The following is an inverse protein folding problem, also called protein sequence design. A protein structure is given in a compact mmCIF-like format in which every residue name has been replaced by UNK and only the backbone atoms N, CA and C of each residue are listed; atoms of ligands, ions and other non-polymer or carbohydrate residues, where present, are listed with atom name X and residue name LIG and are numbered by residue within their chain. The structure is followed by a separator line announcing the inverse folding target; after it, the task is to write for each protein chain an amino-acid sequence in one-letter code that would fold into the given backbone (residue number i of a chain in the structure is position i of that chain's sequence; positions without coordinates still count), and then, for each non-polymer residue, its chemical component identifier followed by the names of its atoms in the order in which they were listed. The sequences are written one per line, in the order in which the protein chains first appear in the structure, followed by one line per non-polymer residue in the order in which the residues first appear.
data_IF_712008445861
#
_entry.id   IF_712008445861
#
_cell.length_a   1.000
_cell.length_b   1.000
_cell.length_c   1.000
_cell.angle_alpha   90.00
_cell.angle_beta   90.00
_cell.angle_gamma   90.00
#
_symmetry.space_group_name_H-M   'P 1'
#
loop_
_entity.id
_entity.type
_entity.pdbx_description
1 polymer ?
#
# COMPACT_ATOMS: atom_id res chain seq x y z
N UNK A 1 -11.74 -4.92 -23.15
CA UNK A 1 -11.55 -5.18 -21.34
C UNK A 1 -10.50 -3.81 -20.96
N UNK A 2 -10.66 -3.75 -19.32
CA UNK A 2 -9.75 -3.12 -18.56
C UNK A 2 -9.41 -4.24 -17.69
N UNK A 3 -8.08 -4.65 -17.65
CA UNK A 3 -7.39 -5.18 -16.22
C UNK A 3 -6.86 -4.58 -15.54
N UNK A 4 -6.98 -4.92 -14.40
CA UNK A 4 -6.60 -3.27 -13.16
C UNK A 4 -7.43 -1.83 -13.10
N UNK A 5 -8.63 -1.97 -13.73
CA UNK A 5 -9.31 -0.78 -13.76
C UNK A 5 -9.37 0.28 -12.45
N UNK A 6 -8.63 0.34 -11.07
CA UNK A 6 -8.29 1.07 -10.18
C UNK A 6 -7.37 2.20 -10.72
N UNK A 7 -6.48 1.76 -11.76
CA UNK A 7 -5.54 2.45 -13.03
C UNK A 7 -6.74 3.75 -13.47
N UNK A 8 -7.80 3.74 -13.52
CA UNK A 8 -8.60 4.66 -13.74
C UNK A 8 -9.47 5.21 -13.35
N UNK A 9 -9.37 5.20 -12.02
CA UNK A 9 -10.06 5.14 -10.72
C UNK A 9 -10.19 7.41 -10.22
N UNK A 10 -8.76 8.24 -10.78
CA UNK A 10 -8.86 9.49 -10.93
C UNK A 10 -9.46 10.27 -12.03
N UNK A 11 -10.79 10.85 -12.19
CA UNK A 11 -10.99 11.59 -13.10
C UNK A 11 -10.55 12.75 -13.66
N UNK A 12 -9.15 13.44 -13.07
CA UNK A 12 -8.25 13.84 -13.51
C UNK A 12 -7.46 13.97 -14.48
N UNK A 13 -7.16 12.58 -14.56
CA UNK A 13 -5.85 11.82 -14.96
C UNK A 13 -5.81 12.17 -16.55
N UNK A 14 -4.62 12.21 -16.98
CA UNK A 14 -4.79 11.65 -18.21
C UNK A 14 -4.84 10.82 -18.97
N UNK A 15 -4.47 9.75 -18.11
CA UNK A 15 -4.69 8.41 -18.63
C UNK A 15 -6.17 8.07 -18.76
N UNK A 16 -7.34 8.51 -17.68
CA UNK A 16 -8.35 8.04 -17.59
C UNK A 16 -9.21 8.54 -18.52
N UNK A 17 -8.90 9.41 -18.33
CA UNK A 17 -9.98 10.75 -19.68
C UNK A 17 -9.38 9.97 -20.83
N UNK A 18 -8.01 9.73 -21.53
CA UNK A 18 -7.80 8.99 -22.34
C UNK A 18 -8.85 7.56 -23.01
N UNK A 19 -8.63 7.16 -21.74
CA UNK A 19 -8.82 5.25 -21.89
C UNK A 19 -10.65 5.39 -21.92
N UNK A 20 -10.91 6.28 -21.50
CA UNK A 20 -12.34 6.58 -21.39
C UNK A 20 -12.54 6.94 -22.85
N UNK A 21 -12.02 8.04 -23.55
CA UNK A 21 -12.13 8.11 -24.99
C UNK A 21 -12.36 7.30 -25.80
N UNK A 22 -10.52 6.29 -25.71
CA UNK A 22 -10.92 5.09 -26.30
C UNK A 22 -12.04 4.01 -26.29
N UNK A 23 -12.35 4.15 -24.81
CA UNK A 23 -13.63 2.99 -24.62
C UNK A 23 -14.84 3.61 -25.71
N UNK A 24 -15.08 4.62 -26.00
CA UNK A 24 -16.51 4.95 -26.46
C UNK A 24 -16.81 4.26 -28.15
N UNK A 25 -15.31 4.24 -28.35
CA UNK A 25 -15.37 3.24 -29.61
C UNK A 25 -15.40 1.61 -29.51
N UNK A 26 -15.65 1.44 -28.28
CA UNK A 26 -16.22 -0.05 -28.05
C UNK A 26 -17.64 -0.77 -28.15
N UNK A 27 -17.66 -1.18 -29.07
CA UNK A 27 -19.13 -1.85 -28.54
C UNK A 27 -19.69 -2.40 -27.56
N UNK A 28 -18.49 -3.52 -26.85
CA UNK A 28 -18.66 -3.84 -25.14
C UNK A 28 -17.52 -3.80 -24.74
N UNK A 29 -17.54 -3.67 -23.35
CA UNK A 29 -17.18 -2.90 -22.58
C UNK A 29 -16.90 -3.82 -21.01
N UNK A 30 -15.76 -4.39 -20.61
CA UNK A 30 -15.53 -4.93 -19.16
C UNK A 30 -13.82 -4.29 -18.15
N UNK A 31 -14.26 -4.54 -17.32
CA UNK A 31 -13.39 -4.06 -16.39
C UNK A 31 -13.24 -5.22 -15.34
N UNK A 32 -12.19 -5.72 -14.98
CA UNK A 32 -11.63 -6.36 -14.20
C UNK A 32 -10.51 -5.64 -13.23
N UNK A 33 -10.73 -6.32 -11.84
CA UNK A 33 -10.11 -5.56 -10.54
C UNK A 33 -10.21 -6.55 -9.83
N UNK A 34 -9.26 -6.77 -8.31
CA UNK A 34 -9.49 -7.68 -7.98
C UNK A 34 -9.91 -6.72 -6.09
N UNK A 35 -9.60 -5.00 -6.58
CA UNK A 35 -9.97 -4.35 -5.55
C UNK A 35 -10.34 -2.96 -5.59
N UNK A 36 -12.17 -2.98 -6.37
CA UNK A 36 -12.33 -1.78 -7.25
C UNK A 36 -12.42 -0.52 -5.87
N UNK A 37 -12.61 -0.42 -4.83
CA UNK A 37 -12.23 0.54 -4.15
C UNK A 37 -10.64 0.33 -3.24
N UNK A 38 -10.18 1.27 -3.15
CA UNK A 38 -8.75 1.28 -2.35
C UNK A 38 -8.30 2.46 -1.91
N UNK A 39 -8.55 3.67 -1.86
CA UNK A 39 -8.64 4.75 -1.53
C UNK A 39 -10.09 5.10 -0.64
N UNK A 40 -10.62 5.30 -1.85
CA UNK A 40 -12.44 5.68 -1.49
C UNK A 40 -13.51 5.01 -2.15
N UNK A 41 -14.69 4.95 -1.26
CA UNK A 41 -15.65 5.21 -2.63
C UNK A 41 -15.78 5.76 -4.09
N UNK A 42 -15.63 6.84 -4.04
CA UNK A 42 -15.59 7.81 -5.30
C UNK A 42 -14.14 7.29 -6.19
N UNK A 43 -13.84 6.21 -6.06
CA UNK A 43 -13.05 5.25 -6.84
C UNK A 43 -13.80 4.55 -8.09
N UNK A 44 -14.82 4.49 -7.49
CA UNK A 44 -16.22 3.90 -8.64
C UNK A 44 -16.34 4.58 -10.19
N UNK A 45 -16.81 5.82 -9.76
CA UNK A 45 -17.32 6.51 -10.46
C UNK A 45 -17.03 6.57 -12.03
N UNK A 46 -15.41 6.82 -12.11
CA UNK A 46 -14.66 6.67 -13.30
C UNK A 46 -14.45 5.39 -14.06
N UNK A 47 -14.75 4.46 -13.42
CA UNK A 47 -14.75 3.16 -13.54
C UNK A 47 -15.69 2.49 -14.41
N UNK A 48 -16.93 2.97 -13.74
CA UNK A 48 -18.76 2.83 -13.93
C UNK A 48 -18.46 3.61 -14.94
N UNK A 49 -18.08 4.89 -15.24
CA UNK A 49 -18.42 5.80 -16.71
C UNK A 49 -17.51 5.01 -17.63
N UNK A 50 -16.65 4.44 -17.65
CA UNK A 50 -15.66 3.64 -18.78
C UNK A 50 -16.60 2.56 -19.32
N UNK A 51 -17.47 2.10 -18.14
CA UNK A 51 -18.27 1.06 -18.97
C UNK A 51 -19.87 1.73 -19.63
N UNK A 52 -20.24 2.24 -18.90
CA UNK A 52 -21.68 3.39 -19.69
C UNK A 52 -21.21 4.74 -18.68
N UNK A 53 -22.24 5.80 -19.72
CA UNK A 53 -21.45 7.12 -18.42
C UNK A 53 -23.12 7.14 -17.72
N UNK A 54 -24.00 6.94 -17.90
CA UNK A 54 -24.76 6.58 -17.26
C UNK A 54 -25.39 5.34 -16.23
N UNK A 55 -24.40 4.52 -15.66
CA UNK A 55 -24.52 3.34 -15.36
C UNK A 55 -25.23 3.31 -13.93
N UNK A 56 -24.52 4.25 -12.94
CA UNK A 56 -24.70 5.22 -11.76
C UNK A 56 -25.53 5.95 -11.76
N UNK A 57 -26.12 6.26 -12.71
CA UNK A 57 -27.26 7.71 -12.42
C UNK A 57 -26.84 9.33 -12.23
N UNK A 58 -26.01 9.17 -12.72
CA UNK A 58 -25.17 10.47 -12.10
C UNK A 58 -24.73 11.43 -13.25
N UNK A 59 -25.14 12.34 -13.69
CA UNK A 59 -25.03 12.90 -15.11
C UNK A 59 -22.99 14.03 -14.69
N UNK A 60 -22.86 13.49 -13.34
CA UNK A 60 -21.40 14.04 -13.62
C UNK A 60 -20.46 13.73 -12.02
N UNK A 61 -19.50 13.39 -12.26
CA UNK A 61 -18.58 12.91 -10.92
C UNK A 61 -18.96 14.03 -9.73
N UNK A 62 -18.97 14.96 -9.76
CA UNK A 62 -19.36 16.35 -8.41
C UNK A 62 -20.50 16.19 -8.09
N UNK A 63 -21.91 15.42 -9.02
CA UNK A 63 -22.95 15.09 -8.58
C UNK A 63 -22.77 13.48 -7.66
N UNK A 64 -22.04 12.89 -8.37
CA UNK A 64 -21.94 11.88 -7.77
C UNK A 64 -21.14 11.61 -6.40
N UNK A 65 -20.09 12.77 -6.10
CA UNK A 65 -19.72 12.80 -5.06
C UNK A 65 -20.44 13.55 -3.87
N UNK A 66 -21.31 14.76 -4.00
CA UNK A 66 -22.31 14.90 -3.40
C UNK A 66 -23.23 13.87 -3.06
N UNK A 67 -23.44 12.81 -3.13
CA UNK A 67 -24.47 11.76 -3.16
C UNK A 67 -23.93 11.23 -1.91
N UNK A 68 -22.02 10.55 -2.19
CA UNK A 68 -21.79 9.91 -1.16
C UNK A 68 -20.55 10.55 -0.53
N UNK A 69 -20.28 11.70 -0.78
CA UNK A 69 -19.07 12.11 0.33
C UNK A 69 -19.79 13.42 0.79
N UNK A 70 -20.18 14.00 2.23
CA UNK A 70 -20.14 15.18 2.76
C UNK A 70 -18.77 15.56 2.69
N UNK A 71 -18.37 17.26 2.14
CA UNK A 71 -17.37 17.79 1.73
C UNK A 71 -17.16 18.95 2.91
N UNK A 72 -15.64 19.23 3.70
CA UNK A 72 -15.37 20.06 4.27
C UNK A 72 -14.65 21.05 3.67
N UNK A 73 -14.54 22.40 3.84
CA UNK A 73 -13.88 23.45 3.02
C UNK A 73 -12.98 23.49 4.41
N UNK A 74 -11.42 23.67 3.53
CA UNK A 74 -10.41 23.67 4.78
C UNK A 74 -9.54 25.07 3.73
N UNK A 75 -9.18 25.77 4.86
CA UNK A 75 -8.12 26.88 4.40
C UNK A 75 -6.90 26.55 4.72
N UNK A 76 -5.95 26.19 3.63
CA UNK A 76 -4.56 26.11 3.16
C UNK A 76 -4.08 27.09 2.46
N UNK A 77 -3.48 27.75 3.29
CA UNK A 77 -1.76 28.73 2.59
C UNK A 77 -2.79 29.83 1.83
N UNK A 78 -4.04 30.33 2.26
CA UNK A 78 -4.94 31.00 1.99
C UNK A 78 -5.96 30.90 0.12
N UNK A 79 -5.82 29.43 0.48
CA UNK A 79 -6.34 28.61 -0.79
C UNK A 79 -7.64 27.83 0.02
N UNK A 80 -8.90 28.30 -0.43
CA UNK A 80 -10.01 27.52 0.12
C UNK A 80 -9.66 26.28 -0.63
N UNK A 81 -9.93 24.85 -0.06
CA UNK A 81 -10.02 23.36 -0.52
C UNK A 81 -10.97 22.56 0.01
N UNK A 82 -11.77 21.65 -1.12
CA UNK A 82 -12.67 21.34 -0.54
C UNK A 82 -12.35 19.62 0.01
N UNK A 83 -12.42 19.31 1.06
CA UNK A 83 -11.80 17.75 1.26
C UNK A 83 -12.89 16.88 1.51
N UNK A 84 -13.02 15.82 2.06
CA UNK A 84 -13.99 14.68 2.30
C UNK A 84 -14.21 14.71 3.90
N UNK A 85 -15.14 14.98 4.17
CA UNK A 85 -15.12 14.94 5.87
C UNK A 85 -15.40 13.55 6.09
N UNK A 86 -16.53 13.08 5.52
CA UNK A 86 -16.92 11.45 5.74
C UNK A 86 -17.68 11.20 4.54
N UNK A 87 -18.18 9.80 4.41
CA UNK A 87 -18.99 9.09 3.10
C UNK A 87 -20.03 8.77 4.02
N UNK A 88 -20.93 8.64 3.03
CA UNK A 88 -22.57 8.26 3.23
C UNK A 88 -23.35 7.96 2.08
N UNK A 89 -24.81 6.91 2.52
CA UNK A 89 -24.87 6.26 1.59
C UNK A 89 -24.61 5.18 0.81
N UNK A 90 -23.54 4.57 1.47
CA UNK A 90 -22.50 3.31 1.34
C UNK A 90 -23.14 2.44 1.14
N UNK A 91 -24.44 2.34 1.74
CA UNK A 91 -25.33 0.79 1.43
C UNK A 91 -25.99 0.85 0.02
N UNK A 92 -26.51 2.16 -0.17
CA UNK A 92 -27.27 2.20 -1.72
C UNK A 92 -26.18 2.68 -2.90
N UNK A 93 -24.42 2.42 -2.55
CA UNK A 93 -24.06 2.40 -3.63
C UNK A 93 -23.25 1.06 -3.79
N UNK A 94 -23.41 0.50 -2.85
CA UNK A 94 -23.14 -1.53 -2.53
C UNK A 94 -24.33 -2.05 -3.62
N UNK A 95 -25.81 -1.26 -3.42
CA UNK A 95 -26.92 -2.11 -4.18
C UNK A 95 -26.86 -1.83 -5.73
N UNK A 96 -26.23 -0.43 -6.11
CA UNK A 96 -26.50 -0.06 -7.23
C UNK A 96 -25.32 -0.98 -7.78
N UNK A 97 -23.71 -0.89 -7.42
CA UNK A 97 -22.79 -1.49 -7.81
C UNK A 97 -23.44 -2.85 -7.99
N UNK A 98 -23.92 -3.95 -7.01
CA UNK A 98 -24.55 -5.36 -7.17
C UNK A 98 -25.02 -5.44 -8.29
N UNK A 99 -26.45 -4.92 -8.92
CA UNK A 99 -26.55 -4.82 -10.38
C UNK A 99 -26.20 -5.07 -11.56
N UNK A 100 -24.88 -4.73 -11.71
CA UNK A 100 -24.23 -5.00 -13.16
C UNK A 100 -22.38 -5.61 -12.49
N UNK A 101 -22.50 -5.48 -11.63
CA UNK A 101 -21.32 -6.46 -10.82
C UNK A 101 -21.29 -7.84 -10.92
N UNK A 102 -20.21 -8.76 -10.88
CA UNK A 102 -20.20 -9.80 -10.50
C UNK A 102 -18.54 -10.16 -9.45
N UNK A 103 -18.97 -10.55 -8.83
CA UNK A 103 -17.37 -11.04 -7.53
C UNK A 103 -17.41 -12.53 -7.19
N UNK A 104 -16.06 -12.86 -7.01
CA UNK A 104 -15.99 -13.74 -7.00
C UNK A 104 -14.61 -13.41 -5.43
N UNK A 105 -15.13 -14.58 -4.39
CA UNK A 105 -14.08 -14.34 -3.08
C UNK A 105 -13.44 -15.34 -4.00
N UNK A 106 -11.94 -15.34 -3.27
CA UNK A 106 -10.75 -16.36 -3.09
C UNK A 106 -11.25 -17.53 -1.85
N UNK A 107 -11.96 -17.63 -0.80
CA UNK A 107 -11.93 -18.25 0.07
C UNK A 107 -13.74 -18.94 -0.51
N UNK A 108 -14.61 -18.53 -1.33
CA UNK A 108 -15.33 -19.28 -2.05
C UNK A 108 -14.97 -20.30 -3.43
N UNK A 109 -13.55 -20.39 -3.77
CA UNK A 109 -13.36 -20.79 -5.02
C UNK A 109 -11.97 -21.16 -4.70
N UNK A 110 -11.37 -20.70 -4.02
CA UNK A 110 -9.86 -21.57 -3.30
C UNK A 110 -10.17 -22.14 -2.17
N UNK A 111 -9.12 -23.19 -2.07
CA UNK A 111 -8.63 -24.21 -1.06
C UNK A 111 -7.57 -23.42 -0.32
N UNK A 112 -7.49 -22.26 -0.21
CA UNK A 112 -5.86 -21.78 0.42
C UNK A 112 -5.52 -21.83 1.70
N UNK A 113 -4.23 -21.90 2.06
CA UNK A 113 -4.13 -21.99 3.75
C UNK A 113 -4.34 -20.35 4.12
N UNK A 114 -4.99 -20.67 5.61
CA UNK A 114 -5.05 -19.47 6.46
C UNK A 114 -4.08 -18.43 6.47
N UNK A 115 -4.20 -17.38 6.41
CA UNK A 115 -3.54 -16.27 6.73
C UNK A 115 -3.27 -15.48 8.55
N UNK A 116 -1.92 -15.58 8.81
CA UNK A 116 -2.12 -15.01 10.23
C UNK A 116 -1.21 -13.41 9.91
N UNK A 117 -1.93 -13.22 10.84
CA UNK A 117 -1.25 -11.36 11.24
C UNK A 117 -0.93 -11.07 12.17
N UNK A 118 0.52 -11.00 12.60
CA UNK A 118 1.35 -10.14 13.69
C UNK A 118 1.89 -8.87 13.41
N UNK A 119 1.69 -8.11 14.46
CA UNK A 119 2.45 -6.87 14.63
C UNK A 119 3.98 -6.96 15.99
N UNK A 120 4.88 -6.34 15.65
CA UNK A 120 5.98 -6.75 16.24
C UNK A 120 6.33 -4.91 16.32
N UNK A 121 5.87 -4.49 17.57
CA UNK A 121 6.33 -3.42 18.37
C UNK A 121 7.67 -2.91 18.40
N UNK A 122 8.25 -1.89 18.16
CA UNK A 122 9.56 -1.42 18.57
C UNK A 122 9.07 0.03 19.48
N UNK A 123 9.96 0.48 20.18
CA UNK A 123 10.77 1.93 20.56
C UNK A 123 11.49 2.65 19.84
N UNK A 124 11.62 3.96 19.85
CA UNK A 124 12.59 4.40 18.98
C UNK A 124 13.85 4.14 20.05
N UNK A 125 14.77 4.47 19.47
CA UNK A 125 16.13 5.33 20.29
C UNK A 125 15.81 6.22 20.46
N UNK A 126 17.03 6.72 21.51
CA UNK A 126 16.81 7.90 22.13
C UNK A 126 17.08 8.72 21.32
N UNK A 127 17.58 9.04 20.26
CA UNK A 127 18.49 9.22 19.53
C UNK A 127 17.31 10.03 18.16
N UNK A 128 16.69 8.66 17.90
CA UNK A 128 15.85 8.77 16.66
C UNK A 128 14.47 9.55 17.96
N UNK A 129 14.08 9.58 18.64
CA UNK A 129 13.02 10.33 19.47
C UNK A 129 13.63 11.58 19.46
N UNK A 130 14.46 11.55 19.80
CA UNK A 130 15.15 13.27 19.65
C UNK A 130 14.54 14.05 18.13
N UNK A 131 15.18 13.31 17.31
CA UNK A 131 15.05 13.61 16.09
C UNK A 131 13.90 13.85 15.32
N UNK A 132 12.90 12.14 15.95
CA UNK A 132 11.38 12.74 15.53
C UNK A 132 10.71 13.98 16.04
N UNK A 133 11.33 14.00 17.50
CA UNK A 133 9.89 15.31 18.20
C UNK A 133 10.26 16.64 17.59
N UNK A 134 11.70 17.03 17.59
CA UNK A 134 12.11 17.82 16.32
C UNK A 134 11.31 18.13 15.19
N UNK A 135 11.34 16.91 14.67
CA UNK A 135 10.35 16.72 12.75
C UNK A 135 9.35 17.11 13.32
N UNK A 136 8.75 16.49 14.29
CA UNK A 136 7.21 16.71 14.51
C UNK A 136 6.47 18.01 14.82
N UNK A 137 7.30 19.12 15.70
CA UNK A 137 7.74 19.59 16.36
C UNK A 137 7.39 20.73 15.59
N UNK A 138 8.20 20.92 14.45
CA UNK A 138 8.67 21.60 13.02
C UNK A 138 7.62 21.53 11.87
N UNK A 139 6.98 20.42 11.50
CA UNK A 139 6.06 19.78 11.03
C UNK A 139 4.42 20.46 11.91
N UNK A 140 4.13 20.55 12.59
CA UNK A 140 2.83 21.12 13.60
C UNK A 140 3.43 22.73 13.46
N UNK A 141 4.58 23.54 13.70
CA UNK A 141 5.23 25.07 13.68
C UNK A 141 4.56 25.38 12.68
N UNK A 142 4.91 24.37 11.21
CA UNK A 142 4.75 24.83 9.50
C UNK A 142 3.23 24.81 9.68
N UNK A 143 2.40 24.09 9.68
CA UNK A 143 0.68 23.65 9.59
C UNK A 143 0.07 25.00 10.30
N UNK A 144 0.62 25.62 11.50
CA UNK A 144 0.53 26.69 12.10
C UNK A 144 0.38 27.79 11.60
N UNK A 145 1.36 28.11 10.87
CA UNK A 145 1.97 29.24 10.16
C UNK A 145 1.20 29.55 8.92
N UNK A 146 -0.34 29.19 8.30
CA UNK A 146 -1.23 29.23 7.16
C UNK A 146 -0.11 29.24 5.78
N UNK A 147 1.40 29.73 6.10
CA UNK A 147 1.92 29.53 4.94
C UNK A 147 2.32 27.79 4.13
N UNK A 148 1.37 27.10 4.77
CA UNK A 148 2.21 25.87 4.34
C UNK A 148 1.47 24.94 3.29
N UNK A 149 2.07 24.45 2.11
CA UNK A 149 1.81 23.91 0.74
C UNK A 149 0.99 22.12 1.45
N UNK A 150 0.04 21.46 0.65
CA UNK A 150 -0.35 20.15 0.66
C UNK A 150 1.19 19.62 0.47
N UNK A 151 2.29 20.24 -0.28
CA UNK A 151 3.15 19.44 -0.58
C UNK A 151 4.28 19.42 0.56
N UNK A 152 4.34 20.21 1.09
CA UNK A 152 5.37 20.60 2.30
C UNK A 152 4.75 20.10 3.39
N UNK A 153 3.55 19.63 3.72
CA UNK A 153 2.91 18.78 4.58
C UNK A 153 3.11 17.01 4.67
N UNK A 154 3.37 16.74 3.08
CA UNK A 154 3.45 15.40 2.96
C UNK A 154 4.58 15.34 2.76
N UNK A 155 5.82 15.88 2.81
CA UNK A 155 7.26 15.66 2.86
C UNK A 155 7.99 15.56 4.13
N UNK A 156 7.21 16.44 4.94
CA UNK A 156 7.37 16.03 6.83
C UNK A 156 7.09 14.84 7.30
N UNK A 157 5.42 14.48 6.64
CA UNK A 157 5.38 13.05 7.03
C UNK A 157 5.97 11.67 6.91
N UNK A 158 6.34 12.44 5.55
CA UNK A 158 7.49 11.03 4.71
C UNK A 158 8.64 10.95 5.41
N UNK A 159 9.16 12.32 5.86
CA UNK A 159 10.20 12.37 6.99
C UNK A 159 9.96 11.70 8.47
N UNK A 160 9.06 12.12 8.90
CA UNK A 160 8.43 11.52 10.40
C UNK A 160 8.94 9.92 10.10
N UNK A 161 8.35 8.97 8.62
CA UNK A 161 8.17 7.95 8.47
C UNK A 161 9.71 7.63 8.12
N UNK A 162 10.64 7.99 7.70
CA UNK A 162 12.31 8.01 7.22
C UNK A 162 12.71 7.60 8.60
N UNK A 163 12.44 8.44 9.29
CA UNK A 163 12.74 8.73 10.64
C UNK A 163 12.65 7.75 11.13
N UNK A 164 11.54 7.13 11.71
CA UNK A 164 11.18 5.41 12.31
C UNK A 164 11.84 4.96 11.56
N UNK A 165 12.33 4.11 9.89
CA UNK A 165 13.06 3.51 9.14
C UNK A 165 14.96 3.70 9.45
N UNK A 166 15.16 4.62 10.36
CA UNK A 166 16.43 4.58 10.47
C UNK A 166 16.99 5.34 9.76
N UNK A 167 16.90 6.77 9.26
CA UNK A 167 17.51 7.49 8.72
C UNK A 167 16.32 8.77 8.03
N UNK A 168 17.21 10.04 7.85
CA UNK A 168 16.71 11.21 7.34
C UNK A 168 16.79 11.71 6.02
N UNK A 169 16.19 12.50 4.89
CA UNK A 169 16.77 12.90 4.36
C UNK A 169 16.56 14.36 4.03
N UNK A 170 17.85 15.20 4.01
CA UNK A 170 17.89 16.43 4.32
C UNK A 170 17.26 17.30 3.13
N UNK A 171 17.24 18.51 2.94
CA UNK A 171 17.02 19.19 2.04
C UNK A 171 17.79 19.35 0.77
N UNK A 172 19.00 18.94 0.90
CA UNK A 172 20.08 19.31 -0.10
C UNK A 172 19.93 17.56 -0.55
N UNK A 173 19.29 16.79 -0.61
CA UNK A 173 18.74 15.36 -0.79
C UNK A 173 20.03 14.62 -0.32
N UNK A 174 20.81 14.83 0.77
CA UNK A 174 22.03 14.37 1.70
C UNK A 174 21.12 13.29 2.83
N UNK A 175 21.44 12.00 2.50
CA UNK A 175 21.10 10.91 3.94
C UNK A 175 21.75 10.68 5.06
N UNK A 176 21.01 11.12 6.48
CA UNK A 176 21.52 10.75 7.50
C UNK A 176 20.99 9.68 8.32
N UNK A 177 21.94 8.72 8.56
CA UNK A 177 21.36 7.68 9.51
C UNK A 177 21.36 7.78 10.58
N UNK A 178 20.16 7.30 11.34
CA UNK A 178 20.03 7.47 12.42
C UNK A 178 19.77 6.09 13.44
N UNK A 179 20.35 5.46 14.21
CA UNK A 179 20.33 3.80 14.99
C UNK A 179 18.73 3.81 14.99
N UNK A 180 18.37 2.83 14.90
CA UNK A 180 17.15 2.10 14.65
C UNK A 180 17.10 0.57 15.67
N UNK A 181 15.89 0.60 16.31
CA UNK A 181 15.46 -0.91 16.58
C UNK A 181 14.96 -1.70 15.84
N UNK A 182 14.39 -0.74 14.46
CA UNK A 182 13.80 -1.61 13.56
C UNK A 182 14.88 -2.42 12.74
N UNK A 183 15.86 -2.11 12.80
CA UNK A 183 16.26 -3.43 12.03
C UNK A 183 17.13 -4.55 12.88
N UNK A 184 16.92 -4.19 14.21
CA UNK A 184 17.63 -4.76 15.13
C UNK A 184 16.18 -6.18 15.18
N UNK A 185 15.39 -5.90 15.12
CA UNK A 185 14.02 -6.55 15.46
C UNK A 185 13.65 -7.46 13.95
N UNK A 186 13.94 -6.65 12.59
CA UNK A 186 13.56 -7.17 11.51
C UNK A 186 14.90 -8.83 11.63
N UNK A 187 16.21 -8.35 12.22
CA UNK A 187 17.15 -9.28 12.34
C UNK A 187 16.64 -10.32 13.44
N UNK A 188 16.34 -10.26 14.49
CA UNK A 188 15.38 -10.95 15.20
C UNK A 188 14.20 -11.94 14.75
N UNK A 189 13.68 -11.65 13.91
CA UNK A 189 12.09 -12.55 13.33
C UNK A 189 13.24 -12.94 12.24
N UNK A 190 14.21 -12.66 11.26
CA UNK A 190 14.30 -13.74 10.61
C UNK A 190 15.14 -15.10 11.19
N UNK A 191 15.90 -15.01 12.35
CA UNK A 191 16.47 -15.98 12.77
C UNK A 191 15.42 -16.48 13.75
N UNK A 192 14.05 -16.18 14.16
CA UNK A 192 13.10 -17.05 14.83
C UNK A 192 12.74 -17.77 13.26
N UNK A 193 12.23 -17.32 12.26
CA UNK A 193 11.65 -17.02 11.03
C UNK A 193 12.36 -18.60 10.34
N UNK A 194 12.00 -19.85 9.92
CA UNK A 194 12.13 -20.59 9.46
C UNK A 194 11.93 -20.95 8.07
N UNK A 195 12.82 -21.12 6.79
CA UNK A 195 11.91 -21.43 5.00
C UNK A 195 12.43 -19.86 4.89
N UNK A 196 11.86 -19.75 3.78
CA UNK A 196 11.77 -18.55 2.37
C UNK A 196 10.52 -17.14 3.01
N UNK A 197 11.62 -16.21 2.97
CA UNK A 197 10.39 -14.81 3.81
C UNK A 197 10.94 -13.96 2.61
N UNK A 198 9.43 -12.99 2.42
CA UNK A 198 9.34 -12.20 1.46
C UNK A 198 9.24 -10.97 2.43
N UNK A 199 10.35 -9.61 2.25
CA UNK A 199 10.61 -8.35 2.84
C UNK A 199 10.32 -7.28 1.97
N UNK A 200 8.97 -6.62 2.73
CA UNK A 200 8.93 -5.31 1.40
C UNK A 200 9.09 -4.41 2.66
N UNK A 201 10.15 -3.15 1.77
CA UNK A 201 9.87 -1.99 2.80
C UNK A 201 9.88 -0.76 1.44
N UNK A 202 9.05 0.05 1.88
CA UNK A 202 8.51 1.04 1.69
C UNK A 202 9.71 2.39 0.92
N UNK A 203 10.68 2.31 1.16
CA UNK A 203 12.16 3.26 0.68
C UNK A 203 13.17 2.16 0.26
N UNK A 204 13.64 3.04 -1.06
CA UNK A 204 15.25 1.66 -1.82
C UNK A 204 16.38 2.38 -0.67
N UNK A 205 16.41 2.89 0.10
CA UNK A 205 17.17 3.29 1.08
C UNK A 205 16.85 1.82 2.24
N UNK A 206 16.07 1.72 3.15
CA UNK A 206 15.90 0.93 3.45
C UNK A 206 16.18 -0.47 3.11
N UNK A 207 15.89 -0.47 1.78
CA UNK A 207 15.79 -2.15 0.82
C UNK A 207 17.44 -2.34 0.97
N UNK A 208 18.24 -0.89 0.80
CA UNK A 208 19.60 -1.27 -0.04
C UNK A 208 20.55 -1.56 1.53
N UNK A 209 19.97 -0.83 2.86
CA UNK A 209 20.35 -1.44 4.21
C UNK A 209 20.21 -2.59 5.10
N UNK A 210 18.71 -2.91 4.62
CA UNK A 210 18.65 -4.80 4.89
C UNK A 210 19.50 -5.54 4.10
N UNK A 211 19.81 -5.10 2.90
CA UNK A 211 20.61 -5.99 1.85
C UNK A 211 22.02 -5.97 2.49
N UNK A 212 22.33 -4.92 2.85
CA UNK A 212 23.57 -4.84 3.27
C UNK A 212 23.96 -6.16 5.28
N UNK A 213 23.07 -5.92 5.59
CA UNK A 213 22.59 -6.52 7.01
C UNK A 213 22.68 -7.83 6.76
N UNK A 214 21.40 -8.72 5.78
CA UNK A 214 21.57 -9.94 5.22
C UNK A 214 22.62 -10.65 4.49
N UNK A 215 23.05 -9.76 4.09
CA UNK A 215 24.66 -10.13 3.23
C UNK A 215 25.79 -10.24 4.38
N UNK A 216 26.03 -9.41 5.25
CA UNK A 216 27.00 -9.82 6.37
C UNK A 216 25.92 -11.18 7.42
N UNK A 217 25.55 -11.26 7.56
CA UNK A 217 24.79 -11.74 8.38
C UNK A 217 24.49 -13.65 8.09
N UNK A 218 23.87 -13.25 6.66
CA UNK A 218 23.49 -15.24 6.21
C UNK A 218 23.81 -15.14 4.61
N UNK A 219 24.93 -13.92 4.53
CA UNK A 219 25.75 -14.55 3.01
C UNK A 219 25.26 -14.19 1.86
N UNK A 220 26.05 -13.80 0.55
CA UNK A 220 24.97 -13.14 -0.19
C UNK A 220 24.67 -13.97 -1.32
N UNK A 221 24.49 -15.55 -0.92
CA UNK A 221 23.50 -16.44 -2.03
C UNK A 221 22.48 -16.02 -1.09
N UNK A 222 22.30 -15.61 0.01
CA UNK A 222 20.91 -16.05 0.84
C UNK A 222 19.58 -15.24 0.74
N UNK A 223 20.06 -14.51 -0.67
CA UNK A 223 18.84 -13.55 -0.92
C UNK A 223 19.16 -13.08 -2.30
N UNK A 224 17.65 -12.22 -3.27
CA UNK A 224 17.44 -11.79 -4.27
C UNK A 224 16.47 -10.58 -3.97
N UNK A 225 16.86 -9.40 -4.74
CA UNK A 225 16.69 -8.14 -4.37
C UNK A 225 15.46 -8.30 -5.54
N UNK A 226 14.40 -7.38 -5.21
CA UNK A 226 12.87 -7.16 -6.06
C UNK A 226 12.41 -5.30 -6.39
N UNK A 227 13.33 -4.43 -6.52
CA UNK A 227 12.94 -3.00 -6.36
C UNK A 227 13.35 -2.36 -7.48
N UNK A 228 13.06 -0.82 -7.74
CA UNK A 228 13.02 -0.49 -8.61
C UNK A 228 14.07 0.06 -9.00
N UNK A 229 15.52 -0.61 -8.44
CA UNK A 229 16.45 -0.30 -8.64
C UNK A 229 17.43 -1.69 -9.85
N UNK A 230 16.86 -3.03 -9.21
CA UNK A 230 17.09 -3.89 -9.72
C UNK A 230 16.51 -4.21 -11.18
N UNK A 231 17.52 -4.63 -12.08
CA UNK A 231 17.43 -4.41 -13.48
C UNK A 231 16.66 -5.15 -14.34
N UNK A 232 15.69 -4.91 -15.08
CA UNK A 232 14.51 -5.61 -15.74
C UNK A 232 14.79 -6.62 -16.17
N UNK A 233 15.90 -7.11 -17.06
CA UNK A 233 16.51 -8.67 -17.32
C UNK A 233 16.35 -9.74 -15.94
N UNK A 234 17.08 -9.17 -15.07
CA UNK A 234 17.79 -9.53 -13.92
C UNK A 234 16.02 -10.65 -13.14
N UNK A 235 15.13 -9.73 -12.74
CA UNK A 235 13.93 -10.07 -12.20
C UNK A 235 13.23 -11.13 -12.24
N UNK A 236 13.37 -11.87 -13.24
CA UNK A 236 12.85 -12.91 -13.71
C UNK A 236 13.54 -14.02 -13.20
N UNK A 237 14.93 -13.97 -13.08
CA UNK A 237 15.60 -15.09 -12.82
C UNK A 237 15.68 -14.92 -11.05
N UNK A 238 15.73 -13.83 -10.51
CA UNK A 238 15.37 -13.56 -9.18
C UNK A 238 14.23 -13.98 -8.59
N UNK A 239 12.87 -13.87 -9.36
CA UNK A 239 11.60 -14.58 -8.97
C UNK A 239 12.23 -16.26 -9.01
N UNK A 240 12.91 -16.69 -9.80
CA UNK A 240 12.95 -18.15 -10.10
C UNK A 240 14.19 -18.57 -9.28
N UNK A 241 15.18 -17.91 -8.51
CA UNK A 241 15.85 -18.45 -7.78
C UNK A 241 15.49 -18.35 -6.64
N UNK A 242 14.56 -17.62 -6.12
CA UNK A 242 13.78 -17.29 -4.85
C UNK A 242 12.76 -18.88 -5.01
N UNK A 243 12.44 -19.04 -5.99
CA UNK A 243 11.77 -20.00 -5.98
C UNK A 243 12.04 -21.78 -6.05
N UNK A 244 12.80 -21.58 -6.65
CA UNK A 244 13.87 -22.97 -6.52
C UNK A 244 15.18 -23.21 -6.00
N UNK A 245 15.86 -21.94 -5.39
CA UNK A 245 17.13 -22.29 -4.94
C UNK A 245 16.76 -22.37 -3.20
N UNK A 246 17.33 -23.46 -2.73
CA UNK A 246 17.12 -23.39 -1.33
C UNK A 246 17.57 -22.95 -0.58
N UNK A 247 18.75 -22.30 -1.14
CA UNK A 247 20.30 -21.40 -0.44
C UNK A 247 19.36 -20.34 -0.45
N UNK A 248 18.56 -19.88 -1.20
CA UNK A 248 17.98 -18.62 -1.55
C UNK A 248 16.62 -18.07 -0.64
N UNK A 249 16.76 -18.04 0.71
CA UNK A 249 15.89 -17.82 1.77
C UNK A 249 15.22 -16.47 1.54
N UNK A 250 15.16 -15.37 1.42
CA UNK A 250 15.20 -14.17 1.36
C UNK A 250 15.20 -13.51 -0.37
N UNK A 251 13.50 -12.62 -0.17
CA UNK A 251 13.60 -11.89 -1.64
C UNK A 251 13.12 -10.94 -0.73
N UNK A 252 14.09 -9.81 -0.93
CA UNK A 252 14.31 -8.10 -0.44
C UNK A 252 13.65 -7.01 -1.75
N UNK A 253 12.18 -6.42 -1.64
CA UNK A 253 12.10 -5.20 -2.52
C UNK A 253 11.24 -4.44 -1.77
N UNK A 254 10.13 -3.72 -2.94
CA UNK A 254 9.64 -2.67 -2.56
C UNK A 254 7.60 -3.00 -3.18
N UNK A 255 6.47 -3.01 -2.17
CA UNK A 255 5.57 -3.83 -2.30
C UNK A 255 5.06 -2.61 -3.56
N UNK A 256 5.60 -1.74 -4.06
CA UNK A 256 4.95 -1.12 -5.40
C UNK A 256 5.66 -2.13 -6.66
N UNK A 257 6.86 -2.31 -6.56
CA UNK A 257 7.57 -3.14 -7.60
C UNK A 257 6.93 -4.08 -7.68
N UNK A 258 6.84 -5.01 -6.70
CA UNK A 258 6.66 -6.50 -6.08
C UNK A 258 5.07 -6.68 -6.59
N UNK A 259 4.20 -5.52 -6.38
CA UNK A 259 2.65 -5.91 -6.55
C UNK A 259 2.07 -6.09 -7.77
N UNK A 260 2.94 -6.42 -8.95
CA UNK A 260 2.32 -6.81 -9.76
C UNK A 260 3.14 -8.12 -10.82
N UNK A 261 2.27 -9.11 -10.94
CA UNK A 261 2.32 -9.90 -11.80
C UNK A 261 3.27 -11.24 -11.65
N UNK A 262 4.05 -10.96 -10.16
CA UNK A 262 4.98 -12.17 -9.54
C UNK A 262 4.06 -13.03 -8.81
N UNK A 263 4.71 -14.72 -8.77
CA UNK A 263 4.22 -15.91 -7.56
C UNK A 263 5.48 -15.91 -7.09
N UNK A 264 5.05 -15.66 -5.36
CA UNK A 264 6.07 -16.27 -4.54
C UNK A 264 5.72 -16.84 -3.60
N UNK A 265 4.79 -17.94 -4.03
CA UNK A 265 4.11 -19.05 -3.12
C UNK A 265 5.51 -20.12 -2.16
N UNK A 266 6.62 -19.69 -2.26
CA UNK A 266 7.68 -20.85 -1.32
C UNK A 266 7.45 -20.01 -0.43
N UNK A 267 7.24 -18.56 -0.45
CA UNK A 267 7.12 -18.23 1.18
C UNK A 267 6.13 -18.20 1.44
N UNK A 268 6.25 -18.00 3.22
CA UNK A 268 5.44 -18.75 3.88
C UNK A 268 5.66 -17.50 4.86
N UNK A 269 6.49 -16.66 5.31
CA UNK A 269 6.76 -14.92 5.99
C UNK A 269 6.64 -13.78 5.32
N UNK A 270 5.56 -13.22 5.49
CA UNK A 270 6.03 -11.71 4.74
C UNK A 270 6.14 -11.04 5.65
N UNK A 271 7.86 -9.80 5.61
CA UNK A 271 7.66 -8.97 6.78
C UNK A 271 7.15 -7.55 6.17
N UNK A 272 6.64 -6.84 6.55
CA UNK A 272 6.72 -5.26 6.12
C UNK A 272 7.57 -4.79 7.20
N UNK A 273 8.50 -4.47 6.73
CA UNK A 273 9.33 -3.52 7.51
C UNK A 273 9.17 -2.34 7.97
N UNK A 274 8.32 -1.43 6.75
CA UNK A 274 7.76 -0.11 6.67
C UNK A 274 6.50 -0.59 5.55
N UNK A 275 5.49 0.15 5.77
CA UNK A 275 4.25 0.32 5.56
C UNK A 275 3.88 1.50 4.62
N UNK A 276 2.83 1.60 3.70
CA UNK A 276 3.22 2.88 3.06
C UNK A 276 1.37 3.14 3.12
N UNK A 277 1.05 4.42 2.68
CA UNK A 277 -0.39 4.47 3.02
C UNK A 277 -1.23 3.90 1.58
N UNK A 278 -0.61 3.12 0.31
CA UNK A 278 -1.34 2.43 -0.38
C UNK A 278 -2.01 1.08 -0.26
N UNK A 279 -3.45 1.19 -0.10
CA UNK A 279 -4.38 -0.41 0.61
C UNK A 279 -3.68 -1.07 -0.81
N UNK A 280 -4.29 -0.58 -1.95
CA UNK A 280 -3.69 -1.00 -3.37
C UNK A 280 -2.46 -2.21 -3.37
N UNK A 281 -1.51 -1.19 -3.06
CA UNK A 281 -0.04 -1.65 -2.83
C UNK A 281 -0.16 -2.73 -1.76
N UNK A 282 -0.17 -2.96 -0.60
CA UNK A 282 -0.18 -3.28 0.50
C UNK A 282 -1.06 -5.28 0.44
N UNK A 283 -2.73 -4.66 -0.46
CA UNK A 283 -3.08 -6.08 -0.53
C UNK A 283 -2.60 -7.16 -1.82
N UNK A 284 -2.18 -6.14 -2.69
CA UNK A 284 -1.56 -6.76 -4.10
C UNK A 284 0.20 -7.81 -3.39
N UNK A 285 0.58 -6.69 -2.81
CA UNK A 285 1.93 -7.64 -2.21
C UNK A 285 1.60 -8.82 -1.28
N UNK A 286 0.82 -8.78 -0.62
CA UNK A 286 0.15 -10.01 -0.34
C UNK A 286 -0.50 -11.51 -0.52
N UNK A 287 -0.82 -11.08 -1.29
CA UNK A 287 -1.28 -11.94 -2.77
C UNK A 287 -0.72 -12.51 -3.55
N UNK A 288 1.18 -12.21 -3.23
CA UNK A 288 2.44 -12.73 -4.03
C UNK A 288 2.62 -14.26 -3.23
N UNK A 289 2.85 -14.04 -1.75
CA UNK A 289 2.44 -15.34 -1.63
C UNK A 289 1.09 -16.12 -0.93
N UNK A 290 0.45 -15.45 -0.42
CA UNK A 290 -0.65 -16.05 -0.71
C UNK A 290 -2.33 -16.11 -2.21
N UNK A 291 -1.75 -17.56 -2.84
CA UNK A 291 -2.62 -17.61 -4.03
C UNK A 291 -2.17 -19.14 -4.44
N UNK A 292 -2.78 -19.53 -5.57
CA UNK A 292 -2.81 -20.91 -6.04
C UNK A 292 -1.15 -21.21 -6.13
N UNK A 293 -1.26 -22.54 -5.48
CA UNK A 293 -0.08 -22.99 -5.29
C UNK A 293 0.52 -23.16 -3.63
N UNK A 294 -0.08 -22.34 -2.95
CA UNK A 294 0.36 -21.86 -1.64
C UNK A 294 0.04 -23.32 -0.91
N UNK A 295 0.61 -23.94 -0.03
CA UNK A 295 0.54 -25.16 1.00
C UNK A 295 0.61 -25.35 2.45
N UNK A 296 0.98 -23.46 2.98
CA UNK A 296 1.32 -23.54 4.07
C UNK A 296 0.56 -22.33 4.39
N UNK A 297 0.26 -22.14 5.92
CA UNK A 297 -0.36 -20.80 6.19
C UNK A 297 0.84 -19.23 5.75
N UNK A 298 0.39 -18.83 5.79
CA UNK A 298 1.14 -17.55 5.39
C UNK A 298 1.02 -16.26 6.85
N UNK A 299 2.42 -16.34 6.91
CA UNK A 299 2.65 -15.19 8.35
C UNK A 299 2.95 -13.91 7.67
N UNK A 300 1.63 -12.87 8.17
CA UNK A 300 2.21 -11.37 7.94
C UNK A 300 2.62 -10.67 8.78
N UNK A 301 4.10 -10.19 8.96
CA UNK A 301 4.85 -9.25 9.92
C UNK A 301 4.50 -7.98 9.54
N UNK A 302 3.95 -6.98 10.62
CA UNK A 302 4.41 -5.29 10.51
C UNK A 302 5.25 -5.25 11.54
N UNK A 303 6.48 -4.74 11.13
CA UNK A 303 7.18 -3.87 12.34
C UNK A 303 6.69 -2.46 12.44
N UNK A 304 6.25 -2.13 13.81
CA UNK A 304 5.62 -0.80 13.96
C UNK A 304 5.91 0.05 14.86
N UNK A 305 6.83 1.72 14.81
CA UNK A 305 7.32 2.01 16.05
C UNK A 305 6.29 2.63 16.25
N UNK A 306 6.10 2.11 18.13
CA UNK A 306 5.21 2.66 18.41
C UNK A 306 4.86 4.13 19.28
N UNK A 307 4.33 5.07 19.39
CA UNK A 307 3.89 6.44 19.71
C UNK A 307 4.12 7.15 18.29
N UNK A 308 4.29 6.65 16.80
CA UNK A 308 4.35 7.27 15.89
C UNK A 308 4.09 7.32 14.37
N UNK A 309 4.33 7.98 13.64
CA UNK A 309 3.56 7.14 12.29
C UNK A 309 2.69 6.44 11.76
N UNK A 310 3.58 5.20 12.67
CA UNK A 310 3.55 3.79 11.83
C UNK A 310 2.04 3.94 11.95
N UNK A 311 2.12 3.90 13.50
CA UNK A 311 0.82 3.65 13.85
C UNK A 311 -0.70 4.06 12.98
N UNK A 312 -0.24 5.41 12.66
CA UNK A 312 -0.99 6.18 11.85
C UNK A 312 -1.47 6.01 10.48
N UNK A 313 0.25 5.24 9.78
CA UNK A 313 -0.19 4.36 8.72
C UNK A 313 -1.08 3.55 8.22
N UNK A 314 -0.77 2.21 9.64
CA UNK A 314 -1.61 1.40 9.50
C UNK A 314 -3.25 1.41 10.15
N UNK A 315 -3.82 2.45 11.17
CA UNK A 315 -4.91 3.03 11.03
C UNK A 315 -5.68 3.15 10.21
N UNK A 316 -5.11 4.09 9.13
CA UNK A 316 -5.09 4.45 7.57
C UNK A 316 -5.40 3.31 6.74
N UNK A 317 -4.85 2.17 6.93
CA UNK A 317 -5.14 1.10 5.61
C UNK A 317 -6.02 0.54 6.17
N UNK A 318 -6.26 0.21 7.74
CA UNK A 318 -7.54 -0.04 8.15
C UNK A 318 -8.73 0.40 7.50
N UNK A 319 -8.78 2.41 8.03
CA UNK A 319 -10.13 2.65 7.59
C UNK A 319 -10.52 2.36 6.41
N UNK A 320 -9.40 2.16 5.36
CA UNK A 320 -9.43 2.00 3.65
C UNK A 320 -10.41 0.49 3.60
N UNK A 321 -9.79 -0.55 4.31
CA UNK A 321 -10.93 -1.56 4.50
C UNK A 321 -12.09 -1.76 4.94
N UNK A 322 -12.20 -0.70 5.85
CA UNK A 322 -13.24 -0.58 6.29
C UNK A 322 -14.65 -0.10 5.36
N UNK A 323 -14.21 0.86 4.95
CA UNK A 323 -15.07 1.35 4.04
C UNK A 323 -15.15 0.79 2.32
N UNK A 324 -14.12 0.04 1.96
CA UNK A 324 -14.01 -1.16 0.91
C UNK A 324 -15.00 -2.17 1.17
N UNK A 325 -14.71 -2.72 2.80
CA UNK A 325 -16.13 -3.78 2.78
C UNK A 325 -17.58 -3.38 3.16
N UNK A 326 -17.62 -2.37 3.56
CA UNK A 326 -19.42 -1.35 3.34
C UNK A 326 -19.91 -1.48 1.84
N UNK A 327 -18.87 -0.98 1.20
CA UNK A 327 -19.43 -0.55 -0.21
C UNK A 327 -19.32 -2.06 -1.19
N UNK A 328 -18.43 -2.93 -0.60
CA UNK A 328 -18.67 -3.99 -1.37
C UNK A 328 -19.31 -5.01 -1.02
N UNK A 329 -20.08 -5.25 0.09
CA UNK A 329 -20.66 -6.12 1.35
C UNK A 329 -19.77 -7.01 1.96
N UNK A 330 -18.63 -6.76 1.97
CA UNK A 330 -18.16 -7.88 3.11
C UNK A 330 -17.97 -7.99 4.57
N UNK A 331 -17.76 -8.97 5.05
CA UNK A 331 -17.55 -9.21 6.38
C UNK A 331 -16.18 -8.42 6.52
N UNK A 332 -16.51 -7.74 8.02
CA UNK A 332 -14.55 -7.14 8.17
C UNK A 332 -13.73 -8.50 8.83
N UNK A 333 -13.05 -8.06 7.76
CA UNK A 333 -11.44 -9.41 8.33
C UNK A 333 -10.74 -8.46 9.31
N UNK A 334 -10.44 -9.57 10.54
CA UNK A 334 -9.62 -9.20 11.38
C UNK A 334 -8.03 -9.03 10.90
N UNK A 335 -7.37 -7.89 9.94
CA UNK A 335 -6.60 -8.12 9.19
C UNK A 335 -5.56 -7.00 9.77
N UNK A 336 -5.46 -6.16 10.57
CA UNK A 336 -4.09 -5.36 10.77
C UNK A 336 -4.33 -4.88 12.23
#
# INVERSE_FOLDING_TARGET
AIDESTTIKTPTARRTKNIIKIGLNAKYKRIMTGSPVTKNPLDLYTQCEFLDPWLLDFSSYYAFRNRYAEMKTMHVSGRSIQVVNKFRNLGELSESVKQFSYRVLKEDCLDLPPKNFIKRHITLTPDQKKVYEQMKKHAIAMLNKKVTTTVSVLTQLMRLHQITCGYVTADDGSIQEVESNRMNELMSILEETEGKVIIWANYQFSVKDIIQKITKKFGKQSYVDYYGLTPQEVRQENIKRFQNDPECRFIIGTPQTGGYGITLTQANTVIYYSNGYDLEKRLQSEDRAHRIGQKKAVTYIDIIAEDTIDEKIVEALRKKIDIASEVLGEELKDWI
#
